data_IF_383095844631
#
_entry.id   IF_383095844631
#
_cell.length_a   1.000
_cell.length_b   1.000
_cell.length_c   1.000
_cell.angle_alpha   90.00
_cell.angle_beta   90.00
_cell.angle_gamma   90.00
#
_symmetry.space_group_name_H-M   'P 1'
#
loop_
_entity.id
_entity.type
_entity.pdbx_description
1 polymer ?
#
# COMPACT_ATOMS: atom_id res chain seq x y z
N UNK A 1 8.47 11.19 -10.86
CA UNK A 1 7.99 11.15 -9.82
C UNK A 1 6.74 10.39 -10.03
N UNK A 2 5.77 10.88 -10.84
CA UNK A 2 4.02 11.06 -10.90
C UNK A 2 4.30 9.33 -10.45
N UNK A 3 4.42 8.57 -12.08
CA UNK A 3 4.62 7.27 -12.51
C UNK A 3 4.37 5.84 -11.18
N UNK A 4 5.71 6.31 -10.05
CA UNK A 4 6.69 5.62 -9.25
C UNK A 4 5.12 5.70 -7.70
N UNK A 5 4.49 7.06 -7.79
CA UNK A 5 3.32 7.23 -6.85
C UNK A 5 2.31 6.41 -6.96
N UNK A 6 1.89 6.74 -8.32
CA UNK A 6 0.94 5.43 -8.71
C UNK A 6 1.02 4.03 -8.92
N UNK A 7 2.21 4.19 -8.98
CA UNK A 7 2.27 2.30 -8.30
C UNK A 7 2.59 1.80 -6.99
N UNK A 8 3.20 2.59 -6.26
CA UNK A 8 3.10 2.75 -4.94
C UNK A 8 1.44 2.31 -4.50
N UNK A 9 0.77 3.31 -4.81
CA UNK A 9 -0.64 3.23 -5.02
C UNK A 9 -1.44 2.08 -5.34
N UNK A 10 -1.06 1.21 -6.43
CA UNK A 10 -1.67 0.50 -6.87
C UNK A 10 -1.05 -1.16 -6.39
N UNK A 11 0.58 -1.14 -5.68
CA UNK A 11 0.91 -1.93 -5.23
C UNK A 11 0.24 -2.52 -3.46
N UNK A 12 -0.03 -0.89 -2.98
CA UNK A 12 -0.73 -1.18 -1.61
C UNK A 12 -2.19 -1.29 -1.78
N UNK A 13 -2.64 -0.69 -2.57
CA UNK A 13 -4.14 -1.55 -2.24
C UNK A 13 -4.57 -2.91 -3.06
N UNK A 14 -3.82 -3.59 -4.09
CA UNK A 14 -3.33 -5.18 -4.00
C UNK A 14 -3.33 -5.64 -3.27
N UNK A 15 -2.17 -5.26 -1.51
CA UNK A 15 -1.69 -5.98 -0.72
C UNK A 15 -2.66 -5.86 0.09
N UNK A 16 -3.91 -4.72 0.56
CA UNK A 16 -4.69 -4.59 1.27
C UNK A 16 -5.65 -5.51 0.40
N UNK A 17 -6.23 -5.27 -0.61
CA UNK A 17 -7.25 -6.35 -1.19
C UNK A 17 -7.13 -7.96 -0.37
N UNK A 18 -5.94 -8.22 -0.50
CA UNK A 18 -5.76 -9.78 -0.51
C UNK A 18 -6.01 -9.85 0.85
N UNK A 19 -5.35 -8.78 1.47
CA UNK A 19 -5.82 -9.20 2.75
C UNK A 19 -7.07 -8.85 3.42
N UNK A 20 -7.63 -8.45 3.03
CA UNK A 20 -9.16 -8.46 3.36
C UNK A 20 -9.82 -9.46 2.63
N UNK A 21 -9.63 -9.89 1.16
CA UNK A 21 -10.60 -10.92 0.74
C UNK A 21 -9.61 -12.24 1.21
N UNK A 22 -8.73 -12.27 1.23
CA UNK A 22 -7.99 -13.76 1.52
C UNK A 22 -7.01 -13.73 2.32
N UNK A 23 -7.60 -13.60 3.74
CA UNK A 23 -6.91 -13.65 4.55
C UNK A 23 -6.07 -15.02 5.23
N UNK A 24 -4.82 -14.96 5.71
CA UNK A 24 -4.21 -16.37 6.15
C UNK A 24 -5.27 -16.84 7.53
N UNK A 25 -5.92 -17.91 7.45
CA UNK A 25 -6.60 -18.17 8.15
C UNK A 25 -5.91 -19.04 9.58
N UNK A 26 -4.63 -19.69 8.97
CA UNK A 26 -3.93 -20.19 9.84
C UNK A 26 -2.50 -19.92 10.49
N UNK A 27 -3.08 -18.81 10.45
CA UNK A 27 -2.44 -17.44 10.94
C UNK A 27 -1.80 -16.61 12.27
N UNK A 28 -1.57 -16.74 12.97
CA UNK A 28 -2.27 -15.72 14.47
C UNK A 28 -2.24 -14.16 14.15
N UNK A 29 -2.59 -13.91 12.85
CA UNK A 29 -2.75 -12.88 12.66
C UNK A 29 -1.70 -11.94 12.29
N UNK A 30 -0.49 -12.67 12.87
CA UNK A 30 0.95 -11.54 12.44
C UNK A 30 1.09 -11.58 10.94
N UNK A 31 0.82 -12.23 9.82
CA UNK A 31 1.51 -12.43 8.86
C UNK A 31 0.10 -11.01 7.73
N UNK A 32 -1.16 -11.26 8.44
CA UNK A 32 -1.84 -10.48 8.00
C UNK A 32 -2.25 -9.10 8.45
N UNK A 33 -1.46 -8.88 9.94
CA UNK A 33 -1.16 -7.67 9.89
C UNK A 33 -0.09 -6.79 9.93
N UNK A 34 0.97 -7.43 9.17
CA UNK A 34 1.98 -7.15 8.46
C UNK A 34 1.89 -6.78 7.35
N UNK A 35 0.72 -7.54 6.74
CA UNK A 35 0.28 -7.42 4.99
C UNK A 35 -0.46 -5.53 4.83
N UNK A 36 -1.32 -5.96 6.45
CA UNK A 36 -2.18 -4.49 6.72
C UNK A 36 -1.70 -3.17 6.42
N UNK A 37 -0.10 -3.36 7.24
CA UNK A 37 0.79 -2.30 7.46
C UNK A 37 1.75 -1.89 6.49
N UNK A 38 2.17 -3.20 6.04
CA UNK A 38 2.98 -2.73 4.50
C UNK A 38 1.89 -2.11 3.15
N UNK A 39 0.56 -2.85 3.63
CA UNK A 39 -0.19 -1.90 1.91
C UNK A 39 -0.97 -0.54 2.82
N UNK A 40 -0.62 -0.48 3.56
CA UNK A 40 -1.11 1.44 4.58
C UNK A 40 0.08 2.26 4.00
N UNK A 41 1.72 1.16 4.26
CA UNK A 41 2.53 2.13 3.97
C UNK A 41 2.86 2.89 2.61
N UNK A 42 2.54 1.67 1.13
CA UNK A 42 2.59 1.78 0.26
C UNK A 42 1.75 2.59 -0.42
N UNK A 43 0.30 3.02 0.32
CA UNK A 43 -0.28 4.01 0.01
C UNK A 43 0.10 4.95 0.36
N UNK A 44 1.09 5.35 1.70
CA UNK A 44 1.09 7.06 2.25
C UNK A 44 2.37 7.09 1.78
N UNK A 45 3.07 6.38 0.90
CA UNK A 45 4.46 6.29 0.36
C UNK A 45 3.70 7.26 -0.91
N UNK A 46 3.05 6.23 -1.59
CA UNK A 46 2.22 7.07 -3.16
C UNK A 46 1.54 8.29 -3.31
N UNK A 47 0.98 8.64 -1.68
CA UNK A 47 0.24 9.82 -1.84
C UNK A 47 1.47 11.41 -1.51
N UNK A 48 2.31 10.63 -0.83
CA UNK A 48 4.04 11.62 -0.77
C UNK A 48 4.26 11.87 -2.08
N UNK A 49 4.68 10.81 -2.73
CA UNK A 49 5.50 11.08 -4.15
C UNK A 49 4.62 12.38 -5.19
N UNK A 50 3.28 11.63 -5.30
CA UNK A 50 2.05 12.61 -5.84
C UNK A 50 1.95 13.76 -5.31
N UNK A 51 1.85 14.12 -3.95
CA UNK A 51 2.28 16.12 -3.77
C UNK A 51 3.29 16.13 -4.07
N UNK A 52 4.36 15.59 -3.91
CA UNK A 52 6.00 16.57 -4.31
C UNK A 52 5.69 16.00 -5.23
N UNK A 53 5.55 15.63 -6.39
CA UNK A 53 5.61 15.84 -7.99
C UNK A 53 4.91 17.15 -8.23
N UNK A 54 3.63 17.65 -7.81
CA UNK A 54 2.69 18.16 -7.66
C UNK A 54 3.30 19.93 -7.40
N UNK A 55 3.83 19.63 -6.04
CA UNK A 55 4.68 20.96 -5.77
C UNK A 55 6.09 21.64 -6.41
N UNK A 56 6.30 21.11 -6.57
CA UNK A 56 7.62 21.07 -7.88
C UNK A 56 7.29 21.87 -9.34
N UNK A 57 6.15 21.46 -9.59
CA UNK A 57 5.06 22.05 -11.05
C UNK A 57 4.54 23.39 -10.64
#
# INVERSE_FOLDING_TARGET
MLFLGIISLILGALILYKMVRHPFKYDDGAINFKGYASGIIFIFIGIYVLFDHFKIL
#
